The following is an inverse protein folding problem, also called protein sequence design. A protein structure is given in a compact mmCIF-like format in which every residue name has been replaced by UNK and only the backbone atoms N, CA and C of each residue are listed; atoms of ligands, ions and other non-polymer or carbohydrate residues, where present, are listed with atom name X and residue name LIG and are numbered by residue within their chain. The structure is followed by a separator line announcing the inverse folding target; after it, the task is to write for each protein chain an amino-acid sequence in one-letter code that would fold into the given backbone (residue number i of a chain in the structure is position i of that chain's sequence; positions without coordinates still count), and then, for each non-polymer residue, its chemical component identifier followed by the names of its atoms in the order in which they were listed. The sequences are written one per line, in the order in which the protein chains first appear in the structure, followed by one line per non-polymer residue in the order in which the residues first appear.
data_IF_099870277374
#
_entry.id   IF_099870277374
#
_cell.length_a   1.000
_cell.length_b   1.000
_cell.length_c   1.000
_cell.angle_alpha   90.00
_cell.angle_beta   90.00
_cell.angle_gamma   90.00
#
_symmetry.space_group_name_H-M   'P 1'
#
loop_
_entity.id
_entity.type
_entity.pdbx_description
1 polymer ?
#
# COMPACT_ATOMS: atom_id res chain seq x y z
N UNK A 1 -8.73 -10.99 -29.65
CA UNK A 1 -8.43 -11.85 -28.68
C UNK A 1 -9.04 -10.68 -27.29
N UNK A 2 -10.26 -10.45 -26.90
CA UNK A 2 -11.03 -9.67 -26.02
C UNK A 2 -10.82 -10.28 -25.09
N UNK A 3 -9.76 -8.81 -24.26
CA UNK A 3 -10.06 -8.89 -22.66
C UNK A 3 -11.06 -8.03 -22.15
N UNK A 4 -12.48 -8.71 -22.88
CA UNK A 4 -13.68 -8.38 -22.10
C UNK A 4 -14.16 -9.06 -20.90
N UNK A 5 -13.83 -8.70 -19.67
CA UNK A 5 -13.85 -8.95 -18.28
C UNK A 5 -13.14 -9.12 -17.30
N UNK A 6 -11.70 -8.47 -17.53
CA UNK A 6 -10.61 -8.32 -16.34
C UNK A 6 -10.67 -6.77 -15.73
N UNK A 7 -12.11 -6.52 -15.99
CA UNK A 7 -11.78 -5.15 -15.19
C UNK A 7 -13.01 -4.68 -14.85
N UNK A 8 -14.21 -5.80 -13.36
CA UNK A 8 -14.60 -5.42 -13.07
C UNK A 8 -14.20 -4.44 -11.18
N UNK A 9 -12.80 -4.60 -10.64
CA UNK A 9 -12.63 -3.81 -9.67
C UNK A 9 -10.73 -3.64 -9.99
N UNK A 10 -10.44 -2.52 -9.69
CA UNK A 10 -8.94 -2.97 -9.74
C UNK A 10 -8.31 -3.95 -8.71
N UNK A 11 -6.92 -4.50 -9.58
CA UNK A 11 -6.33 -5.30 -8.89
C UNK A 11 -5.38 -3.99 -8.18
N UNK A 12 -5.54 -5.14 -6.99
CA UNK A 12 -4.75 -4.48 -5.44
C UNK A 12 -3.32 -5.55 -5.71
N UNK A 13 -2.00 -5.22 -5.71
CA UNK A 13 -1.11 -5.67 -5.38
C UNK A 13 -0.52 -5.47 -3.96
N UNK A 14 -0.05 -6.70 -3.39
CA UNK A 14 0.39 -6.33 -1.73
C UNK A 14 1.80 -6.57 -1.76
N UNK A 15 2.87 -6.23 -1.52
CA UNK A 15 4.59 -6.64 -1.95
C UNK A 15 5.05 -6.12 -0.48
N UNK A 16 6.24 -6.57 -0.10
CA UNK A 16 7.14 -5.64 0.51
C UNK A 16 7.62 -4.15 0.10
N UNK A 17 7.86 -3.19 0.86
CA UNK A 17 8.71 -2.03 0.17
C UNK A 17 10.58 -2.60 -0.11
N UNK A 18 10.58 -1.65 -1.46
CA UNK A 18 12.03 -2.07 -2.41
C UNK A 18 12.63 -0.18 -1.98
N UNK A 19 13.64 -0.27 -1.95
CA UNK A 19 14.65 0.94 -1.95
C UNK A 19 14.68 1.77 -2.94
N UNK A 20 13.90 1.23 -4.44
CA UNK A 20 13.28 2.45 -5.14
C UNK A 20 11.85 2.81 -4.76
N UNK A 21 11.34 2.45 -3.96
CA UNK A 21 9.80 2.90 -3.56
C UNK A 21 9.95 4.43 -2.56
N UNK A 22 11.34 4.56 -2.50
CA UNK A 22 11.16 5.74 -1.39
C UNK A 22 10.71 6.82 -2.29
N UNK A 23 10.78 7.18 -3.29
CA UNK A 23 10.02 8.35 -3.83
C UNK A 23 8.59 8.36 -3.61
N UNK A 24 7.70 7.32 -4.17
CA UNK A 24 6.89 7.15 -3.82
C UNK A 24 5.96 6.76 -2.31
N UNK A 25 6.52 6.64 -1.66
CA UNK A 25 6.16 6.82 -0.19
C UNK A 25 7.06 7.93 0.24
N UNK A 26 7.61 9.12 0.22
CA UNK A 26 7.31 10.37 0.46
C UNK A 26 6.08 10.84 -0.17
N UNK A 27 6.12 10.65 -1.94
CA UNK A 27 4.74 11.26 -2.31
C UNK A 27 3.54 11.06 -1.38
N UNK A 28 3.40 9.71 -0.85
CA UNK A 28 2.26 9.37 0.13
C UNK A 28 2.12 10.26 0.99
N UNK A 29 3.53 10.32 1.75
CA UNK A 29 3.45 11.08 3.53
C UNK A 29 2.81 12.11 3.09
N UNK A 30 3.64 12.89 1.73
CA UNK A 30 3.35 14.41 1.67
C UNK A 30 1.55 14.87 1.22
N UNK A 31 0.88 13.82 0.51
CA UNK A 31 -0.19 13.53 0.10
C UNK A 31 -1.49 13.71 1.05
N UNK A 32 -0.73 12.53 2.50
CA UNK A 32 -1.70 12.37 3.44
C UNK A 32 -1.14 12.88 5.00
N UNK A 33 -0.40 13.73 4.53
CA UNK A 33 -0.03 14.57 5.60
C UNK A 33 0.31 14.14 6.83
N UNK A 34 1.53 13.32 6.38
CA UNK A 34 2.03 12.29 7.49
C UNK A 34 3.85 11.54 7.14
N UNK A 35 4.45 11.26 8.11
CA UNK A 35 5.44 10.98 8.04
C UNK A 35 5.53 9.27 6.99
N UNK A 36 6.43 9.38 6.63
CA UNK A 36 6.56 7.82 6.09
C UNK A 36 7.13 6.91 7.20
N UNK A 37 6.12 6.00 7.33
CA UNK A 37 6.26 5.24 8.70
C UNK A 37 7.64 4.44 8.63
N UNK A 38 7.88 4.10 9.63
CA UNK A 38 9.20 3.76 10.36
C UNK A 38 9.56 1.99 9.81
N UNK A 39 10.40 1.15 9.91
CA UNK A 39 10.40 0.07 9.46
C UNK A 39 10.43 -0.76 8.41
N UNK A 40 10.02 -2.12 8.83
CA UNK A 40 9.72 -2.98 7.49
C UNK A 40 8.20 -2.22 7.02
N UNK A 41 7.99 -1.91 5.60
CA UNK A 41 6.95 -1.42 5.42
C UNK A 41 6.38 -2.92 4.30
N UNK A 42 4.90 -3.02 3.93
CA UNK A 42 4.24 -3.69 2.80
C UNK A 42 4.16 -2.05 2.08
N UNK A 43 3.78 -2.24 0.58
CA UNK A 43 2.68 -1.39 -0.07
C UNK A 43 2.13 -1.98 -0.34
N UNK A 44 0.83 -1.32 -0.85
CA UNK A 44 -0.17 -1.51 -1.91
C UNK A 44 -0.09 -0.77 -3.46
N UNK A 45 -0.32 -1.65 -4.41
CA UNK A 45 -0.09 -0.96 -6.04
C UNK A 45 -1.20 -1.21 -6.41
N UNK A 46 -1.48 -0.36 -7.53
CA UNK A 46 -2.51 0.03 -8.51
C UNK A 46 -2.08 0.48 -9.40
N UNK A 47 -2.40 -0.26 -10.67
CA UNK A 47 -1.59 0.33 -12.10
C UNK A 47 -0.22 0.60 -11.76
N UNK A 48 0.75 -0.13 -11.32
CA UNK A 48 2.29 0.57 -11.16
C UNK A 48 2.43 1.85 -9.89
N UNK A 49 1.34 1.97 -9.67
CA UNK A 49 1.20 2.91 -8.52
C UNK A 49 0.98 2.21 -7.41
N UNK A 50 1.94 3.23 -5.77
CA UNK A 50 1.83 2.70 -4.81
C UNK A 50 0.45 3.75 -4.16
N UNK A 51 -0.59 3.30 -3.49
CA UNK A 51 -1.40 3.73 -3.40
C UNK A 51 -1.29 4.12 -1.64
N UNK A 52 -0.79 2.87 -0.89
CA UNK A 52 -1.04 2.67 0.38
C UNK A 52 0.35 2.21 0.96
N UNK A 53 0.62 2.55 2.32
CA UNK A 53 2.16 1.98 3.04
C UNK A 53 1.87 1.50 4.35
N UNK A 54 1.86 0.59 4.88
CA UNK A 54 1.94 0.30 6.20
C UNK A 54 3.47 -0.94 6.29
N UNK A 55 3.41 0.26 8.18
CA UNK A 55 4.54 -0.69 8.82
C UNK A 55 4.31 -1.92 9.44
N UNK A 56 5.14 -2.65 9.32
CA UNK A 56 4.53 -3.98 10.01
C UNK A 56 4.97 -4.13 11.48
N UNK A 57 6.23 -3.38 11.60
CA UNK A 57 6.06 -3.47 13.20
C UNK A 57 5.21 -2.68 14.16
N UNK A 58 5.02 -1.36 13.54
CA UNK A 58 3.95 -0.57 14.67
C UNK A 58 2.42 -0.63 13.56
N UNK A 59 2.12 -1.08 12.54
CA UNK A 59 1.33 -0.45 11.97
C UNK A 59 0.61 1.01 11.45
N UNK A 60 1.70 1.66 11.77
CA UNK A 60 1.63 2.95 11.15
C UNK A 60 1.52 2.94 9.70
N UNK A 61 0.85 3.84 8.94
CA UNK A 61 0.09 4.06 7.82
C UNK A 61 0.03 5.55 6.94
N UNK A 62 0.85 5.17 5.41
CA UNK A 62 -0.07 6.29 5.25
C UNK A 62 -0.60 6.06 3.91
N UNK A 63 -1.38 6.58 3.29
CA UNK A 63 -2.48 6.13 1.71
C UNK A 63 -2.89 7.36 1.19
N UNK A 64 -2.81 7.34 -0.29
CA UNK A 64 -3.54 8.11 -1.02
C UNK A 64 -5.26 8.94 -0.43
N UNK A 65 -4.98 10.01 -0.16
CA UNK A 65 -6.32 10.32 0.86
C UNK A 65 -7.60 10.70 -0.77
N UNK A 66 -7.13 10.89 -1.81
CA UNK A 66 -7.66 10.89 -3.17
C UNK A 66 -8.17 10.06 -3.35
N UNK A 67 -8.02 9.01 -3.09
CA UNK A 67 -7.95 7.73 -3.68
C UNK A 67 -9.59 6.86 -2.38
N UNK A 68 -10.38 6.00 -2.73
CA UNK A 68 -10.81 4.63 -2.31
C UNK A 68 -9.58 3.92 -1.44
N UNK A 69 -9.03 4.23 -0.91
CA UNK A 69 -7.67 3.52 -0.31
C UNK A 69 -7.99 2.63 0.84
N UNK A 70 -9.42 2.61 1.40
CA UNK A 70 -9.63 2.31 3.38
C UNK A 70 -9.50 0.64 3.13
N UNK A 71 -10.22 0.20 2.47
CA UNK A 71 -10.20 -1.42 1.39
C UNK A 71 -8.65 -2.09 1.70
N UNK A 72 -8.06 -1.23 0.98
CA UNK A 72 -6.59 -1.34 0.46
C UNK A 72 -5.75 -1.45 2.01
N UNK A 73 -5.98 -0.33 3.14
CA UNK A 73 -5.34 -0.57 3.82
C UNK A 73 -5.81 -1.19 5.17
N UNK A 74 -6.82 -2.61 4.99
CA UNK A 74 -7.41 -3.19 5.73
C UNK A 74 -6.63 -4.83 5.19
N UNK A 75 -6.42 -4.38 3.68
CA UNK A 75 -5.86 -5.77 3.21
C UNK A 75 -4.26 -5.71 3.92
N UNK A 76 -3.29 -4.48 3.77
CA UNK A 76 -2.26 -4.37 4.19
C UNK A 76 -2.12 -4.78 5.64
N UNK A 77 -2.67 -4.39 6.58
CA UNK A 77 -3.08 -4.33 7.97
C UNK A 77 -3.35 -6.27 8.23
N UNK A 78 -4.64 -6.57 7.23
CA UNK A 78 -4.11 -7.80 7.40
C UNK A 78 -3.17 -8.99 7.00
N UNK A 79 -2.70 -8.14 6.02
CA UNK A 79 -1.05 -8.95 5.55
C UNK A 79 0.00 -8.85 6.87
N UNK A 80 0.50 -7.69 7.19
CA UNK A 80 1.31 -7.41 8.16
C UNK A 80 0.94 -8.47 9.42
N UNK A 81 -0.37 -8.41 9.91
CA UNK A 81 -0.60 -9.43 10.89
C UNK A 81 0.18 -11.23 10.96
N UNK A 82 -0.33 -11.18 9.74
CA UNK A 82 0.25 -12.63 9.50
C UNK A 82 1.87 -12.84 8.94
N UNK A 83 2.46 -11.75 8.62
CA UNK A 83 3.70 -12.08 8.87
C UNK A 83 4.46 -12.00 10.50
N UNK A 84 3.80 -10.96 11.57
CA UNK A 84 4.32 -10.70 12.81
C UNK A 84 3.85 -12.56 13.42
N UNK A 85 2.70 -13.08 13.13
CA UNK A 85 2.38 -13.90 13.61
C UNK A 85 3.33 -15.42 13.35
N UNK A 86 4.22 -15.34 12.41
CA UNK A 86 5.06 -16.37 11.84
C UNK A 86 6.42 -16.38 12.28
#
# INVERSE_FOLDING_TARGET
MSAALAHLAPTVVIRAARGSDGPALRRLAELDSRPVPAGELLVAETGDEVVAALSVDTGARVADPFRRTADVVDLLAYRARGLRNS
#
